data_IF_984908072762
#
_entry.id   IF_984908072762
#
_cell.length_a   1.000
_cell.length_b   1.000
_cell.length_c   1.000
_cell.angle_alpha   90.00
_cell.angle_beta   90.00
_cell.angle_gamma   90.00
#
_symmetry.space_group_name_H-M   'P 1'
#
loop_
_entity.id
_entity.type
_entity.pdbx_description
1 polymer ?
#
# COMPACT_ATOMS: atom_id res chain seq x y z
N UNK A 1 6.51 -1.98 -2.38
CA UNK A 1 5.30 -1.52 -2.43
C UNK A 1 4.56 -2.67 -3.02
N UNK A 2 4.39 -2.73 -4.97
CA UNK A 2 3.59 -3.31 -5.64
C UNK A 2 3.91 -5.32 -5.24
N UNK A 3 5.31 -5.35 -4.60
CA UNK A 3 6.00 -7.26 -4.28
C UNK A 3 4.67 -7.59 -2.99
N UNK A 4 4.25 -6.80 -2.69
CA UNK A 4 3.77 -6.97 -1.02
C UNK A 4 2.00 -6.83 -1.28
N UNK A 5 1.81 -5.73 -2.04
CA UNK A 5 0.27 -5.30 -2.38
C UNK A 5 0.18 -6.47 -3.70
N UNK A 6 -0.33 -7.34 -4.23
CA UNK A 6 -0.57 -7.58 -5.58
C UNK A 6 -0.85 -6.64 -6.78
N UNK A 7 -1.40 -5.50 -6.32
CA UNK A 7 -2.77 -4.14 -6.57
C UNK A 7 -1.98 -3.10 -6.40
N UNK A 8 -2.19 -2.15 -7.38
CA UNK A 8 -1.58 -0.72 -7.41
C UNK A 8 -2.63 -0.24 -6.17
N UNK A 9 -2.32 0.60 -4.81
CA UNK A 9 -2.79 1.30 -3.76
C UNK A 9 -4.36 2.33 -4.64
N UNK A 10 -3.59 2.73 -5.27
CA UNK A 10 -4.14 4.06 -5.90
C UNK A 10 -5.29 3.30 -6.69
N UNK A 11 -6.56 3.43 -6.77
CA UNK A 11 -7.53 3.18 -7.91
C UNK A 11 -8.32 4.43 -8.70
N UNK A 12 -7.52 4.99 -10.14
CA UNK A 12 -8.22 6.14 -10.58
C UNK A 12 -9.80 6.30 -10.59
N UNK A 13 -10.14 7.19 -10.90
CA UNK A 13 -11.75 7.22 -11.15
C UNK A 13 -11.67 8.44 -12.05
N UNK A 14 -13.06 8.51 -12.34
CA UNK A 14 -13.86 10.20 -12.95
C UNK A 14 -13.55 11.45 -12.04
N UNK A 15 -13.41 11.03 -10.68
CA UNK A 15 -13.91 12.13 -9.49
C UNK A 15 -12.92 11.77 -8.66
N UNK A 16 -12.36 12.96 -8.42
CA UNK A 16 -11.57 12.63 -6.92
C UNK A 16 -12.24 12.10 -5.63
N UNK A 17 -13.57 12.52 -5.43
CA UNK A 17 -13.85 12.19 -4.76
C UNK A 17 -13.87 10.01 -4.66
N UNK A 18 -14.50 10.06 -6.20
CA UNK A 18 -14.72 8.07 -6.24
C UNK A 18 -13.24 7.61 -6.08
N UNK A 19 -12.00 8.12 -6.35
CA UNK A 19 -10.36 7.87 -6.23
C UNK A 19 -10.20 8.09 -4.88
N UNK A 20 -10.61 8.74 -3.65
CA UNK A 20 -10.50 8.62 -2.95
C UNK A 20 -11.45 7.79 -1.52
N UNK A 21 -12.69 7.55 -2.15
CA UNK A 21 -13.04 6.55 -1.69
C UNK A 21 -12.72 4.52 -2.19
N UNK A 22 -12.41 5.27 -3.28
CA UNK A 22 -11.49 3.33 -3.68
C UNK A 22 -10.13 2.71 -2.96
N UNK A 23 -9.10 4.08 -2.87
CA UNK A 23 -8.36 4.09 -2.39
C UNK A 23 -8.02 4.16 -0.91
N UNK A 24 -9.25 4.10 0.14
CA UNK A 24 -9.14 3.58 1.35
C UNK A 24 -9.75 2.30 1.00
N UNK A 25 -10.42 2.29 0.43
CA UNK A 25 -11.10 0.45 0.07
C UNK A 25 -9.77 -0.24 -0.19
N UNK A 26 -8.62 0.06 -1.18
CA UNK A 26 -8.17 -1.02 -1.24
C UNK A 26 -7.24 -0.87 -0.28
N UNK A 27 -6.65 0.11 0.74
CA UNK A 27 -5.88 0.37 1.48
C UNK A 27 -6.30 -0.83 2.73
N UNK A 28 -7.83 -1.04 3.00
CA UNK A 28 -8.18 -2.04 3.88
C UNK A 28 -8.30 -3.20 3.44
N UNK A 29 -8.53 -3.76 2.17
CA UNK A 29 -7.93 -4.64 1.65
C UNK A 29 -6.65 -5.44 1.77
N UNK A 30 -5.86 -4.20 1.74
CA UNK A 30 -4.08 -4.21 1.80
C UNK A 30 -3.47 -4.23 2.92
N UNK A 31 -4.64 -4.39 3.48
CA UNK A 31 -4.29 -3.74 5.42
C UNK A 31 -3.09 -4.86 5.62
N UNK A 32 -3.44 -6.27 6.09
CA UNK A 32 -2.37 -6.94 6.41
C UNK A 32 -0.96 -7.01 5.38
N UNK A 33 -1.24 -7.37 4.19
CA UNK A 33 0.45 -7.54 3.47
C UNK A 33 1.35 -6.09 3.43
N UNK A 34 0.08 -4.64 3.64
CA UNK A 34 1.54 -3.96 4.22
C UNK A 34 1.98 -3.58 5.17
N UNK A 35 1.34 -4.12 6.24
CA UNK A 35 1.45 -4.32 7.85
C UNK A 35 3.02 -5.30 7.54
N UNK A 36 2.74 -6.37 6.44
CA UNK A 36 3.52 -7.67 6.46
C UNK A 36 5.20 -7.25 5.86
N UNK A 37 4.64 -5.87 4.63
CA UNK A 37 5.88 -5.16 4.39
C UNK A 37 6.72 -4.20 5.52
N UNK A 38 6.14 -3.71 6.00
CA UNK A 38 6.93 -2.83 7.14
C UNK A 38 7.82 -4.09 8.28
N UNK A 39 7.26 -5.36 8.45
CA UNK A 39 8.17 -5.98 9.41
C UNK A 39 8.82 -6.77 8.28
N UNK A 40 9.11 -7.03 6.83
CA UNK A 40 9.61 -7.68 6.64
C UNK A 40 11.35 -7.42 6.24
N UNK A 41 12.41 -8.42 6.47
CA UNK A 41 13.47 -8.23 6.20
C UNK A 41 14.29 -7.35 5.37
N UNK A 42 13.39 -7.38 4.44
CA UNK A 42 13.64 -6.29 2.83
C UNK A 42 13.19 -5.22 3.34
N UNK A 43 12.88 -4.51 3.91
CA UNK A 43 12.33 -3.42 4.22
C UNK A 43 13.39 -3.02 5.34
N UNK A 44 13.99 -3.59 6.50
CA UNK A 44 14.79 -3.46 7.67
C UNK A 44 16.53 -3.32 7.18
N UNK A 45 16.26 -3.46 6.02
CA UNK A 45 17.83 -3.61 4.94
C UNK A 45 17.50 -2.30 4.38
N UNK A 46 16.47 -2.09 3.66
CA UNK A 46 16.33 -0.93 3.34
C UNK A 46 17.02 0.39 3.67
N UNK A 47 17.46 0.86 2.77
CA UNK A 47 18.38 2.62 3.58
C UNK A 47 16.36 3.51 3.69
N UNK A 48 15.42 3.03 3.98
CA UNK A 48 14.33 3.76 3.91
C UNK A 48 14.10 3.49 5.76
N UNK A 49 14.33 2.30 6.48
CA UNK A 49 13.74 1.73 7.66
C UNK A 49 14.52 2.04 8.81
N UNK A 50 15.96 3.06 8.04
CA UNK A 50 17.21 3.90 9.12
C UNK A 50 16.47 4.94 9.17
N UNK A 51 16.03 5.93 8.62
CA UNK A 51 15.82 7.16 8.26
C UNK A 51 14.65 7.83 8.91
#
# INVERSE_FOLDING_TARGET
MRKFTDKEIIRPAVTRFATAYLTLQRFKELRQPLEAMFTSEEWHKSSWAKK
#
